data_IF_663304427416
#
_entry.id   IF_663304427416
#
_cell.length_a   1.000
_cell.length_b   1.000
_cell.length_c   1.000
_cell.angle_alpha   90.00
_cell.angle_beta   90.00
_cell.angle_gamma   90.00
#
_symmetry.space_group_name_H-M   'P 1'
#
loop_
_entity.id
_entity.type
_entity.pdbx_description
1 polymer ?
#
# COMPACT_ATOMS: atom_id res chain seq x y z
N UNK A 1 -2.97 -8.11 -7.24
CA UNK A 1 -3.07 -8.38 -6.21
C UNK A 1 -2.22 -8.01 -5.09
N UNK A 2 -2.53 -7.19 -3.67
CA UNK A 2 -1.64 -7.02 -2.98
C UNK A 2 -0.37 -7.74 -2.01
N UNK A 3 -0.34 -9.11 -2.58
CA UNK A 3 0.86 -9.50 -1.81
C UNK A 3 1.22 -10.03 -0.44
N UNK A 4 -0.29 -9.65 0.15
CA UNK A 4 -0.31 -10.21 1.86
C UNK A 4 0.43 -11.39 2.56
N UNK A 5 0.06 -12.30 1.41
CA UNK A 5 0.58 -13.58 2.12
C UNK A 5 2.51 -13.44 2.31
N UNK A 6 2.75 -12.90 1.35
CA UNK A 6 4.42 -12.74 1.17
C UNK A 6 5.12 -11.60 2.14
N UNK A 7 4.58 -10.21 2.26
CA UNK A 7 5.56 -9.55 2.76
C UNK A 7 4.23 -8.93 3.89
N UNK A 8 3.28 -9.77 4.14
CA UNK A 8 2.39 -9.38 5.72
C UNK A 8 1.77 -7.91 5.68
N UNK A 9 1.58 -7.15 4.61
CA UNK A 9 1.01 -5.90 4.83
C UNK A 9 2.43 -4.95 5.03
N UNK A 10 3.97 -5.61 5.16
CA UNK A 10 5.57 -4.63 5.10
C UNK A 10 5.10 -3.62 3.72
N UNK A 11 5.86 -2.49 3.60
CA UNK A 11 6.07 -2.00 2.18
C UNK A 11 7.22 -2.55 1.54
N UNK A 12 6.91 -3.38 1.31
CA UNK A 12 7.90 -4.13 0.23
C UNK A 12 7.93 -3.59 -0.69
N UNK A 13 8.53 -3.75 -1.57
CA UNK A 13 8.97 -2.65 -3.42
C UNK A 13 7.75 -3.51 -4.28
N UNK A 14 7.31 -4.39 -4.16
CA UNK A 14 6.23 -5.38 -4.78
C UNK A 14 4.78 -4.84 -4.14
N UNK A 15 4.97 -4.39 -2.75
CA UNK A 15 3.49 -3.89 -2.16
C UNK A 15 3.75 -2.70 -2.39
N UNK A 16 4.51 -1.46 -2.90
CA UNK A 16 4.39 -0.13 -3.48
C UNK A 16 4.01 -0.40 -5.07
N UNK A 17 4.26 -0.91 -5.79
CA UNK A 17 3.95 -1.23 -6.79
C UNK A 17 2.18 -1.67 -7.11
N UNK A 18 2.19 -2.54 -6.12
CA UNK A 18 0.45 -2.96 -5.80
C UNK A 18 -0.36 -1.81 -5.81
N UNK A 19 0.37 -1.06 -4.55
CA UNK A 19 -0.36 -0.02 -4.01
C UNK A 19 -0.47 1.31 -5.03
N UNK A 20 0.44 1.29 -6.16
CA UNK A 20 0.48 2.12 -7.41
C UNK A 20 -0.38 2.00 -8.00
N UNK A 21 -0.12 0.43 -9.02
CA UNK A 21 -1.30 0.11 -9.62
C UNK A 21 -3.01 0.19 -8.78
N UNK A 22 -3.34 -0.29 -7.85
CA UNK A 22 -4.58 -0.32 -7.73
C UNK A 22 -5.23 0.29 -6.37
N UNK A 23 -4.14 1.39 -6.31
CA UNK A 23 -4.73 2.41 -5.20
C UNK A 23 -4.60 1.93 -3.59
N UNK A 24 -4.58 2.48 -2.36
CA UNK A 24 -4.68 1.82 -0.96
C UNK A 24 -6.40 1.24 -0.82
N UNK A 25 -6.45 -0.14 -0.09
CA UNK A 25 -7.26 0.05 -0.11
C UNK A 25 -7.81 0.21 1.86
N UNK A 26 -8.95 0.66 1.62
CA UNK A 26 -9.48 1.69 2.96
C UNK A 26 -10.14 0.37 4.02
N UNK A 27 -9.91 0.73 5.30
CA UNK A 27 -9.99 -0.06 6.72
C UNK A 27 -9.10 -1.00 6.63
N UNK A 28 -8.17 -1.49 5.24
CA UNK A 28 -6.69 -2.11 5.51
C UNK A 28 -5.37 -1.54 5.89
N UNK A 29 -5.34 -0.07 5.02
CA UNK A 29 -3.78 0.64 4.68
C UNK A 29 -4.04 1.41 6.18
N UNK A 30 -3.10 1.73 6.11
CA UNK A 30 -2.62 2.91 7.20
C UNK A 30 -2.62 4.44 6.34
N UNK A 31 -3.07 4.89 6.20
CA UNK A 31 -3.04 6.68 5.11
C UNK A 31 -2.53 7.06 5.98
N UNK A 32 -1.83 7.01 7.12
CA UNK A 32 -0.93 7.76 7.79
C UNK A 32 0.58 7.27 7.39
N UNK A 33 0.51 6.19 6.79
CA UNK A 33 2.36 5.91 6.69
C UNK A 33 2.28 6.46 5.81
N UNK A 34 3.79 7.05 5.38
CA UNK A 34 4.22 7.82 4.38
C UNK A 34 4.29 7.48 3.33
N UNK A 35 4.28 6.41 2.44
CA UNK A 35 3.47 5.72 1.26
C UNK A 35 2.52 6.17 0.70
N UNK A 36 1.67 5.55 1.99
CA UNK A 36 0.08 5.95 1.14
C UNK A 36 -0.38 6.92 1.37
N UNK A 37 0.28 8.03 2.46
CA UNK A 37 -0.11 8.95 2.36
C UNK A 37 0.14 9.87 0.97
N UNK A 38 1.73 9.89 0.80
CA UNK A 38 2.01 10.47 -1.01
C UNK A 38 1.20 9.61 -1.55
N UNK A 39 0.53 8.65 -1.66
CA UNK A 39 -0.52 8.43 -3.14
C UNK A 39 -1.59 8.78 -2.71
N UNK A 40 -2.36 9.06 -2.03
CA UNK A 40 -3.54 9.92 -1.77
C UNK A 40 -3.70 11.36 -1.55
N UNK A 41 -3.16 12.14 -1.48
CA UNK A 41 -2.23 13.52 -0.97
C UNK A 41 -2.19 13.96 -3.02
N UNK A 42 -2.88 13.29 -3.54
CA UNK A 42 -3.30 14.03 -4.81
C UNK A 42 -4.45 14.39 -5.68
#
# INVERSE_FOLDING_TARGET
EYGFSRHKGYGTKEHLEALAKHGPIGGQHRFTFAPIKKLVSS
#
